data_IF_538459971434
#
_entry.id   IF_538459971434
#
_cell.length_a   1.000
_cell.length_b   1.000
_cell.length_c   1.000
_cell.angle_alpha   90.00
_cell.angle_beta   90.00
_cell.angle_gamma   90.00
#
_symmetry.space_group_name_H-M   'P 1'
#
loop_
_entity.id
_entity.type
_entity.pdbx_description
1 polymer ?
#
# COMPACT_ATOMS: atom_id res chain seq x y z
N UNK A 1 -7.94 30.31 30.68
CA UNK A 1 -8.25 29.46 31.73
C UNK A 1 -9.68 29.60 31.67
N UNK A 2 -10.65 28.26 31.43
CA UNK A 2 -11.99 28.16 31.26
C UNK A 2 -12.54 26.57 30.98
N UNK A 3 -12.60 25.71 32.55
CA UNK A 3 -12.92 24.69 32.60
C UNK A 3 -14.26 24.12 32.13
N UNK A 4 -14.32 23.29 31.38
CA UNK A 4 -15.63 22.61 31.27
C UNK A 4 -15.58 21.11 31.48
N UNK A 5 -15.99 20.59 32.15
CA UNK A 5 -16.00 19.07 32.58
C UNK A 5 -17.08 18.55 32.22
N UNK A 6 -17.44 17.20 31.69
CA UNK A 6 -18.60 16.56 31.47
C UNK A 6 -18.57 15.53 32.23
N UNK A 7 -18.89 14.52 32.63
CA UNK A 7 -19.14 13.26 33.64
C UNK A 7 -20.04 12.81 32.50
N UNK A 8 -19.77 11.16 32.47
CA UNK A 8 -21.26 10.62 32.14
C UNK A 8 -20.78 9.04 31.11
N UNK A 9 -20.78 7.96 31.66
CA UNK A 9 -20.29 6.34 31.53
C UNK A 9 -21.63 5.80 30.44
N UNK A 10 -21.89 5.32 29.60
CA UNK A 10 -22.01 4.02 29.49
C UNK A 10 -21.01 2.75 28.73
N UNK A 11 -20.92 1.85 29.43
CA UNK A 11 -20.35 0.68 28.79
C UNK A 11 -21.17 -0.65 28.55
N UNK A 12 -21.62 -0.70 27.26
CA UNK A 12 -22.25 -1.48 26.90
C UNK A 12 -21.41 -2.54 26.82
N UNK A 13 -21.53 -3.76 27.12
CA UNK A 13 -20.81 -5.29 27.11
C UNK A 13 -21.42 -5.92 25.95
N UNK A 14 -21.29 -6.01 24.75
CA UNK A 14 -21.75 -6.98 23.55
C UNK A 14 -21.00 -8.46 24.26
N UNK A 15 -21.62 -9.37 24.38
CA UNK A 15 -21.26 -11.06 24.72
C UNK A 15 -21.33 -11.34 23.22
N UNK A 16 -20.26 -11.89 22.59
CA UNK A 16 -20.42 -12.78 21.63
C UNK A 16 -20.48 -14.10 21.85
N UNK A 17 -21.73 -14.89 21.61
CA UNK A 17 -22.09 -16.17 21.84
C UNK A 17 -20.94 -16.92 20.68
N UNK A 18 -20.46 -17.97 21.24
CA UNK A 18 -19.27 -19.03 20.87
C UNK A 18 -20.12 -19.90 20.04
N UNK A 19 -20.43 -20.62 18.72
CA UNK A 19 -20.98 -21.53 17.84
C UNK A 19 -19.75 -22.50 17.56
N UNK A 20 -19.99 -23.80 18.77
CA UNK A 20 -19.11 -24.86 18.02
C UNK A 20 -20.03 -25.59 17.10
N UNK A 21 -19.41 -26.12 16.21
CA UNK A 21 -19.98 -27.08 15.17
C UNK A 21 -18.54 -27.39 14.76
N UNK A 22 -17.84 -28.26 14.69
CA UNK A 22 -16.94 -29.02 14.64
C UNK A 22 -16.79 -30.36 14.97
N UNK A 23 -17.42 -31.30 14.04
CA UNK A 23 -17.15 -32.91 13.77
C UNK A 23 -16.57 -33.52 12.87
N UNK A 24 -16.25 -34.76 13.12
CA UNK A 24 -15.68 -35.75 11.65
C UNK A 24 -14.09 -35.86 11.59
N UNK A 25 -13.57 -36.11 11.95
CA UNK A 25 -12.94 -37.19 11.62
C UNK A 25 -12.08 -38.21 10.20
N UNK A 26 -11.40 -38.86 10.22
CA UNK A 26 -10.38 -39.49 9.50
C UNK A 26 -10.49 -39.53 7.84
N UNK A 27 -8.97 -40.02 7.85
CA UNK A 27 -8.66 -39.89 6.47
C UNK A 27 -7.05 -39.67 6.04
N UNK A 28 -6.88 -41.49 6.69
CA UNK A 28 -5.08 -41.76 6.35
C UNK A 28 -4.83 -41.29 5.42
N UNK A 29 -3.09 -41.41 5.42
CA UNK A 29 -2.28 -41.59 4.84
C UNK A 29 -2.30 -42.32 3.67
N UNK A 30 -1.34 -41.86 2.85
CA UNK A 30 -1.00 -42.52 1.19
C UNK A 30 -0.19 -41.89 0.61
N UNK A 31 1.33 -41.17 0.47
CA UNK A 31 1.84 -41.56 -0.77
C UNK A 31 1.75 -41.19 -2.01
N UNK A 32 1.52 -39.97 -2.86
CA UNK A 32 2.12 -40.53 -4.26
C UNK A 32 2.68 -39.12 -4.77
N UNK A 33 4.11 -38.94 -4.39
CA UNK A 33 5.01 -37.88 -5.73
C UNK A 33 4.61 -37.93 -6.61
N UNK A 34 4.14 -36.57 -7.27
CA UNK A 34 3.98 -36.42 -8.65
C UNK A 34 4.65 -35.09 -8.42
N UNK A 35 5.81 -34.82 -8.85
CA UNK A 35 6.37 -33.43 -9.51
C UNK A 35 5.85 -33.33 -11.22
N UNK A 36 4.98 -32.31 -11.46
CA UNK A 36 5.22 -31.34 -12.85
C UNK A 36 5.64 -30.54 -12.28
N UNK A 37 6.78 -29.84 -12.26
CA UNK A 37 6.91 -28.47 -12.44
C UNK A 37 6.65 -28.97 -14.06
N UNK A 38 5.36 -27.58 -14.31
CA UNK A 38 5.35 -27.09 -15.73
C UNK A 38 5.75 -25.62 -15.53
N UNK A 39 7.19 -25.78 -15.58
CA UNK A 39 8.06 -24.49 -15.59
C UNK A 39 7.76 -24.20 -16.83
N UNK A 40 6.58 -23.26 -17.10
CA UNK A 40 6.74 -22.30 -18.29
C UNK A 40 7.59 -21.62 -19.01
N UNK A 41 8.36 -21.69 -19.66
CA UNK A 41 9.18 -20.53 -20.40
C UNK A 41 9.54 -19.09 -19.98
N UNK A 42 10.44 -19.10 -19.17
CA UNK A 42 10.95 -18.13 -18.91
C UNK A 42 11.79 -17.58 -20.80
N UNK A 43 10.75 -16.33 -21.14
CA UNK A 43 11.44 -15.65 -22.13
C UNK A 43 11.80 -14.25 -21.17
N UNK A 44 12.91 -13.58 -21.77
CA UNK A 44 13.39 -12.72 -21.06
C UNK A 44 12.82 -11.65 -22.17
N UNK A 45 11.22 -11.30 -22.28
CA UNK A 45 11.05 -10.04 -22.36
C UNK A 45 12.27 -8.68 -21.28
N UNK A 46 12.87 -7.95 -21.87
CA UNK A 46 14.08 -7.24 -21.58
C UNK A 46 13.51 -6.48 -20.68
N UNK A 47 12.91 -6.78 -19.15
CA UNK A 47 12.46 -6.69 -18.30
C UNK A 47 13.17 -4.78 -17.71
N UNK A 48 12.67 -4.06 -18.41
CA UNK A 48 12.48 -2.97 -17.87
C UNK A 48 12.70 -2.86 -16.23
N UNK A 49 14.22 -2.49 -16.11
CA UNK A 49 14.55 -2.59 -14.92
C UNK A 49 13.66 -2.00 -13.52
N UNK A 50 12.95 -2.91 -12.54
CA UNK A 50 11.85 -2.13 -12.06
C UNK A 50 12.77 -1.59 -10.56
N UNK A 51 12.45 -0.15 -10.95
CA UNK A 51 12.84 0.99 -10.01
C UNK A 51 12.55 0.91 -9.15
N UNK A 52 13.35 0.91 -7.59
CA UNK A 52 12.90 0.81 -6.44
C UNK A 52 13.14 1.75 -5.13
N UNK A 53 12.67 2.37 -4.41
CA UNK A 53 12.61 3.10 -3.22
C UNK A 53 11.86 2.84 -1.70
N UNK A 54 12.91 3.67 -0.75
CA UNK A 54 12.47 3.40 0.25
C UNK A 54 11.10 4.99 0.29
N UNK A 55 10.16 4.49 1.21
CA UNK A 55 9.28 5.90 2.05
C UNK A 55 10.19 6.18 3.14
N UNK A 56 10.63 8.08 2.76
CA UNK A 56 10.69 8.58 3.96
C UNK A 56 9.42 9.91 4.34
N UNK A 57 8.55 9.96 5.35
CA UNK A 57 7.85 10.68 5.78
C UNK A 57 8.33 12.47 5.82
N UNK A 58 7.06 13.02 5.38
CA UNK A 58 7.67 14.52 5.10
C UNK A 58 6.17 15.26 5.79
N UNK A 59 6.50 16.33 5.59
CA UNK A 59 5.72 17.50 6.66
C UNK A 59 5.19 17.29 8.01
N UNK A 60 6.16 16.60 8.80
CA UNK A 60 5.35 16.16 9.99
C UNK A 60 4.62 14.92 10.24
N UNK A 61 4.47 13.83 8.59
CA UNK A 61 3.79 13.21 8.73
C UNK A 61 4.83 11.80 8.65
N UNK A 62 4.24 10.65 8.91
CA UNK A 62 5.15 9.32 8.95
C UNK A 62 4.64 8.61 8.28
N UNK A 63 5.29 8.12 6.93
CA UNK A 63 4.70 7.03 6.24
C UNK A 63 6.17 6.20 5.94
N UNK A 64 6.27 4.54 5.96
CA UNK A 64 7.08 3.74 6.06
C UNK A 64 6.63 2.54 5.29
N UNK A 65 8.18 2.07 5.04
CA UNK A 65 8.01 0.94 3.86
C UNK A 65 8.36 1.33 2.31
N UNK A 66 8.22 0.39 1.50
CA UNK A 66 9.02 0.40 -0.13
C UNK A 66 7.98 0.90 -0.94
N UNK A 67 8.25 1.46 -2.44
CA UNK A 67 7.38 1.48 -3.53
C UNK A 67 8.32 0.87 -4.55
N UNK A 68 8.03 -0.23 -5.44
CA UNK A 68 8.85 -0.57 -6.48
C UNK A 68 7.71 -0.37 -7.31
N UNK A 69 8.62 0.44 -8.62
CA UNK A 69 7.43 0.86 -9.89
C UNK A 69 7.73 -0.28 -10.65
N UNK A 70 7.46 -1.13 -11.30
CA UNK A 70 7.23 -1.86 -12.54
C UNK A 70 6.85 -2.14 -13.75
N UNK A 71 6.70 -2.95 -14.96
CA UNK A 71 5.71 -2.58 -15.76
C UNK A 71 4.18 -2.92 -15.88
N UNK A 72 3.87 -3.35 -14.63
CA UNK A 72 2.40 -3.71 -14.55
C UNK A 72 1.80 -2.23 -13.65
N UNK A 73 2.77 -1.20 -12.92
CA UNK A 73 2.20 -0.83 -11.73
C UNK A 73 3.13 -0.50 -10.92
N UNK A 74 2.71 0.45 -9.65
CA UNK A 74 3.34 0.60 -8.60
C UNK A 74 3.02 -0.56 -7.03
N UNK A 75 3.95 -0.96 -6.91
CA UNK A 75 3.71 -1.96 -5.57
C UNK A 75 4.46 -0.85 -4.33
N UNK A 76 3.29 -1.10 -3.22
CA UNK A 76 3.84 -0.52 -2.44
C UNK A 76 4.26 -2.17 -1.12
N UNK A 77 5.09 -1.58 -0.29
CA UNK A 77 5.23 -3.24 0.63
C UNK A 77 5.90 -2.60 1.60
N UNK A 78 5.22 -3.10 3.20
CA UNK A 78 5.04 -3.16 3.96
C UNK A 78 4.97 -1.34 4.68
N UNK A 79 4.03 -1.29 3.89
CA UNK A 79 3.58 0.37 3.67
C UNK A 79 2.65 0.25 5.23
N UNK A 80 2.52 1.88 5.61
CA UNK A 80 1.96 2.42 6.56
C UNK A 80 2.07 4.10 6.85
N UNK A 81 1.26 4.87 7.00
CA UNK A 81 1.06 5.94 7.17
C UNK A 81 0.50 6.64 7.90
N UNK A 82 0.42 7.84 8.57
CA UNK A 82 -0.70 8.58 9.31
C UNK A 82 -1.72 8.86 8.38
N UNK A 83 -3.45 8.47 8.99
CA UNK A 83 -3.97 8.52 8.70
C UNK A 83 -4.73 10.16 8.07
N UNK A 84 -5.18 9.98 6.85
CA UNK A 84 -5.22 10.84 6.34
C UNK A 84 -7.36 10.59 5.29
N UNK A 85 -7.99 11.37 5.56
CA UNK A 85 -9.09 11.65 4.76
C UNK A 85 -8.86 12.00 3.21
N UNK A 86 -7.96 11.16 2.94
CA UNK A 86 -7.90 11.38 1.03
C UNK A 86 -6.71 10.79 0.53
N UNK A 87 -6.12 9.91 1.06
CA UNK A 87 -4.75 9.69 0.65
C UNK A 87 -4.56 8.78 -0.75
N UNK A 88 -3.56 9.78 -1.65
CA UNK A 88 -3.72 9.11 -3.10
C UNK A 88 -1.88 9.22 -3.31
N UNK A 89 -1.66 7.67 -4.04
CA UNK A 89 -0.47 7.53 -4.68
C UNK A 89 -0.51 8.26 -6.03
N UNK A 90 0.99 9.13 -6.40
CA UNK A 90 1.11 9.26 -7.36
C UNK A 90 2.44 9.10 -7.76
N UNK A 91 2.83 9.20 -9.10
CA UNK A 91 4.04 9.16 -9.78
C UNK A 91 4.41 10.89 -10.11
N UNK A 92 5.72 11.27 -9.98
CA UNK A 92 5.93 12.68 -9.82
C UNK A 92 7.48 12.56 -9.74
N UNK A 93 8.19 13.68 -10.35
CA UNK A 93 9.86 14.21 -10.42
C UNK A 93 10.23 15.36 -9.79
N UNK A 94 9.30 14.94 -8.01
CA UNK A 94 9.67 16.30 -7.04
C UNK A 94 8.80 15.29 -5.99
N UNK A 95 8.56 16.59 -5.04
CA UNK A 95 7.89 15.88 -4.05
C UNK A 95 7.16 17.35 -3.34
N UNK A 96 7.06 18.36 -4.24
CA UNK A 96 6.19 19.73 -3.54
C UNK A 96 4.54 19.72 -4.47
N UNK A 97 4.07 20.20 -4.47
CA UNK A 97 2.68 20.28 -4.56
C UNK A 97 2.56 20.78 -6.21
N UNK A 98 3.59 21.40 -6.74
CA UNK A 98 3.39 21.23 -8.09
C UNK A 98 4.06 19.93 -8.99
N UNK A 99 4.63 19.86 -8.50
CA UNK A 99 5.42 17.94 -8.83
C UNK A 99 4.57 16.93 -8.58
N UNK A 100 3.35 17.27 -7.70
CA UNK A 100 2.18 16.50 -7.36
C UNK A 100 1.25 16.64 -8.39
N UNK A 101 0.76 18.16 -8.91
CA UNK A 101 0.04 18.23 -9.55
C UNK A 101 0.73 17.96 -11.17
N UNK A 102 1.89 18.28 -11.57
CA UNK A 102 2.09 17.81 -12.71
C UNK A 102 2.60 16.03 -12.80
N UNK A 103 2.23 15.48 -11.91
CA UNK A 103 2.44 14.40 -11.50
C UNK A 103 1.03 13.41 -12.51
N UNK A 104 1.17 11.83 -12.05
CA UNK A 104 0.24 11.59 -12.25
C UNK A 104 -0.34 10.30 -11.07
N UNK A 105 -1.62 10.97 -10.85
CA UNK A 105 -2.55 9.63 -9.69
C UNK A 105 -2.48 8.58 -10.40
N UNK A 106 -2.34 7.31 -9.35
CA UNK A 106 -2.77 6.02 -10.02
C UNK A 106 -3.53 5.62 -8.95
N UNK A 107 -4.23 5.79 -7.67
CA UNK A 107 -5.22 5.80 -7.11
C UNK A 107 -5.12 6.30 -5.27
N UNK A 108 -6.22 5.44 -4.44
CA UNK A 108 -6.60 6.03 -3.80
C UNK A 108 -5.64 4.65 -2.47
N UNK A 109 -5.10 5.22 -1.62
CA UNK A 109 -3.88 4.63 -0.35
C UNK A 109 -4.96 4.46 0.85
N UNK A 110 -4.87 2.80 1.64
CA UNK A 110 -5.44 3.04 2.09
C UNK A 110 -4.10 2.99 3.33
N UNK A 111 -4.00 3.66 4.50
CA UNK A 111 -3.06 3.98 5.65
C UNK A 111 -2.18 2.69 6.42
N UNK A 112 -3.32 1.61 6.30
CA UNK A 112 -3.38 0.78 7.47
C UNK A 112 -2.95 -0.54 6.55
N UNK A 113 -2.76 -0.85 5.40
CA UNK A 113 -2.62 -2.00 3.98
C UNK A 113 -1.45 -2.17 3.64
N UNK A 114 -0.96 -2.83 4.38
CA UNK A 114 1.04 -3.32 3.73
C UNK A 114 1.43 -3.09 2.86
N UNK A 115 0.49 -3.97 2.06
CA UNK A 115 0.31 -4.56 0.60
C UNK A 115 -0.70 -3.95 -0.59
N UNK A 116 -0.26 -2.90 -1.29
CA UNK A 116 -1.04 -2.80 -2.20
C UNK A 116 -0.53 -2.44 -3.73
N UNK A 117 -1.32 -2.91 -4.69
CA UNK A 117 -0.69 -2.62 -6.27
C UNK A 117 -1.45 -1.66 -7.01
N UNK A 118 -1.10 -0.94 -7.34
CA UNK A 118 -1.68 0.11 -8.64
C UNK A 118 -1.37 0.25 -9.58
N UNK A 119 -2.25 -0.01 -10.93
CA UNK A 119 -1.88 0.32 -12.05
C UNK A 119 -1.67 0.97 -12.79
N UNK A 120 -0.36 1.14 -13.52
CA UNK A 120 -0.44 2.70 -14.62
C UNK A 120 -1.55 3.17 -15.35
N UNK A 121 -2.22 2.32 -15.78
CA UNK A 121 -3.49 3.05 -16.34
C UNK A 121 -2.92 3.60 -17.97
N UNK A 122 -1.82 2.70 -18.62
CA UNK A 122 -1.60 3.34 -19.85
C UNK A 122 -0.32 4.67 -19.49
N UNK A 123 0.16 4.59 -18.49
CA UNK A 123 0.97 5.97 -17.86
C UNK A 123 2.29 5.20 -18.24
N UNK A 124 3.28 6.32 -18.91
CA UNK A 124 4.78 5.75 -19.20
C UNK A 124 5.64 6.35 -17.97
N UNK A 125 5.75 5.49 -17.06
CA UNK A 125 6.42 5.34 -15.76
C UNK A 125 7.60 5.67 -15.89
N UNK A 126 8.47 5.23 -16.76
CA UNK A 126 10.10 5.62 -17.26
C UNK A 126 9.97 7.17 -17.30
N UNK A 127 9.40 7.94 -17.17
CA UNK A 127 9.42 9.45 -17.09
C UNK A 127 9.32 10.20 -15.89
N UNK A 128 9.00 8.84 -14.89
CA UNK A 128 9.05 9.66 -13.16
C UNK A 128 10.84 8.98 -12.40
N UNK A 129 10.54 9.90 -11.34
CA UNK A 129 11.95 9.26 -10.70
C UNK A 129 11.34 9.24 -8.94
N UNK A 130 9.99 10.13 -8.64
CA UNK A 130 9.68 9.48 -7.65
C UNK A 130 8.05 9.04 -7.19
N UNK A 131 7.84 8.38 -6.23
CA UNK A 131 6.32 7.92 -5.76
C UNK A 131 6.22 8.38 -4.75
N UNK A 132 4.98 9.64 -4.65
CA UNK A 132 4.44 10.43 -3.56
C UNK A 132 3.57 9.64 -3.25
N UNK A 133 3.55 10.08 -1.62
CA UNK A 133 1.85 9.80 -1.03
C UNK A 133 1.33 10.92 -0.62
N UNK A 134 0.12 11.37 -1.29
CA UNK A 134 0.16 12.77 -1.05
C UNK A 134 -1.64 13.17 -0.49
N UNK A 135 -2.19 13.57 0.59
CA UNK A 135 -3.47 14.09 0.63
C UNK A 135 -4.19 15.18 -0.15
N UNK A 136 -5.18 14.63 -0.81
CA UNK A 136 -5.36 15.87 -1.76
C UNK A 136 -6.42 17.16 -1.06
N UNK A 137 -6.82 16.40 -0.30
CA UNK A 137 -8.29 17.18 1.00
C UNK A 137 -7.09 18.12 2.07
N UNK A 138 -6.10 17.78 2.41
CA UNK A 138 -5.19 18.56 3.09
C UNK A 138 -4.19 18.98 2.43
N UNK A 139 -3.75 18.87 1.05
CA UNK A 139 -2.86 19.32 0.00
C UNK A 139 -1.43 19.81 0.67
N UNK A 140 -1.34 18.28 1.36
CA UNK A 140 -0.26 18.08 1.89
C UNK A 140 0.48 16.68 1.61
N UNK A 141 2.26 16.66 1.09
CA UNK A 141 2.66 15.57 0.98
C UNK A 141 3.12 14.97 2.00
N UNK A 142 3.13 13.57 2.21
CA UNK A 142 2.84 12.85 3.56
C UNK A 142 3.76 11.95 3.44
N UNK A 143 4.44 11.54 2.72
CA UNK A 143 6.13 11.01 1.97
C UNK A 143 6.64 10.37 1.01
N UNK A 144 7.30 10.49 0.74
CA UNK A 144 7.99 10.47 -0.82
C UNK A 144 8.67 9.00 -1.08
N UNK A 145 8.81 8.76 -1.91
CA UNK A 145 10.04 7.00 -2.25
C UNK A 145 10.61 7.59 -3.56
N UNK A 146 12.22 7.54 -3.16
CA UNK A 146 12.49 8.13 -4.82
C UNK A 146 13.56 6.93 -5.15
N UNK A 147 12.98 6.71 -6.81
CA UNK A 147 13.54 5.49 -7.56
C UNK A 147 14.66 5.20 -7.88
N UNK A 148 15.24 4.33 -7.78
CA UNK A 148 16.81 4.15 -8.22
C UNK A 148 16.78 2.62 -8.70
#
# INVERSE_FOLDING_TARGET
MRKIGLAGVALVAISFTLTACGGSDSGDSTTKAKAAASMSASQPMAQAADKRGMFAGLNGKKVTGSAKLGASGVTLSGFSSDEGPDLHVYLTNGTDEAAVSAGRQLGAVKYDEKSQMFALKGVDASMYSTVVIHCDKAKAVFGAAKLS
#
